data_IF_637855235391
#
_entry.id   IF_637855235391
#
_cell.length_a   1.000
_cell.length_b   1.000
_cell.length_c   1.000
_cell.angle_alpha   90.00
_cell.angle_beta   90.00
_cell.angle_gamma   90.00
#
_symmetry.space_group_name_H-M   'P 1'
#
loop_
_entity.id
_entity.type
_entity.pdbx_description
1 polymer ?
#
# COMPACT_ATOMS: atom_id res chain seq x y z
N UNK A 1 14.59 15.39 -3.09
CA UNK A 1 13.97 16.66 -3.50
C UNK A 1 11.96 16.38 -3.11
N UNK A 2 11.28 17.48 -2.22
CA UNK A 2 10.14 17.80 -2.28
C UNK A 2 9.57 17.85 -3.10
N UNK A 3 8.47 17.03 -3.90
CA UNK A 3 7.74 17.66 -5.18
C UNK A 3 7.20 18.50 -4.27
N UNK A 4 6.51 19.78 -4.08
CA UNK A 4 5.70 20.59 -3.82
C UNK A 4 4.40 20.25 -5.12
N UNK A 5 3.40 19.54 -4.90
CA UNK A 5 2.53 19.60 -5.49
C UNK A 5 1.41 21.00 -5.37
N UNK A 6 1.30 21.73 -7.01
CA UNK A 6 0.56 22.78 -6.53
C UNK A 6 -0.75 22.66 -5.69
N UNK A 7 -0.77 23.62 -4.85
CA UNK A 7 -1.77 24.39 -3.73
C UNK A 7 -3.41 23.57 -4.17
N UNK A 8 -3.45 23.13 -5.35
CA UNK A 8 -4.70 23.28 -6.03
C UNK A 8 -4.91 22.01 -6.13
N UNK A 9 -3.84 20.98 -6.43
CA UNK A 9 -4.21 19.61 -6.66
C UNK A 9 -4.32 18.68 -4.81
N UNK A 10 -4.05 19.67 -3.69
CA UNK A 10 -4.27 18.99 -2.64
C UNK A 10 -5.84 19.19 -2.13
N UNK A 11 -6.51 20.17 -2.91
CA UNK A 11 -7.72 20.71 -2.55
C UNK A 11 -8.75 18.84 -2.85
N UNK A 12 -8.40 17.96 -4.37
CA UNK A 12 -9.37 17.33 -4.58
C UNK A 12 -8.52 15.84 -4.04
N UNK A 13 -7.65 15.91 -3.41
CA UNK A 13 -7.43 14.45 -2.42
C UNK A 13 -8.13 14.32 -1.30
N UNK A 14 -8.76 13.40 -1.69
CA UNK A 14 -9.90 12.74 -0.54
C UNK A 14 -9.01 11.74 -0.08
N UNK A 15 -8.66 10.15 -0.51
CA UNK A 15 -7.89 9.73 0.49
C UNK A 15 -6.35 9.75 0.08
N UNK A 16 -5.86 10.12 1.50
CA UNK A 16 -4.38 10.96 1.43
C UNK A 16 -3.47 9.38 1.55
N UNK A 17 -2.09 9.14 1.10
CA UNK A 17 -1.28 8.67 1.31
C UNK A 17 -0.30 8.55 2.71
N UNK A 18 -0.66 7.04 3.52
CA UNK A 18 -0.01 7.30 4.75
C UNK A 18 1.47 7.05 4.59
N UNK A 19 2.04 7.89 4.35
CA UNK A 19 3.99 7.19 4.00
C UNK A 19 4.16 6.90 5.50
N UNK A 20 5.00 5.66 5.78
CA UNK A 20 5.99 5.65 6.70
C UNK A 20 6.95 6.20 7.11
N UNK A 21 6.48 7.29 8.09
CA UNK A 21 7.69 7.75 8.56
C UNK A 21 8.78 7.08 9.40
N UNK A 22 8.33 6.02 10.07
CA UNK A 22 8.71 5.34 10.86
C UNK A 22 8.39 4.21 11.11
N UNK A 23 8.57 3.14 11.83
CA UNK A 23 7.93 1.71 12.44
C UNK A 23 6.84 1.34 11.63
N UNK A 24 6.71 0.23 10.74
CA UNK A 24 5.19 -0.01 9.90
C UNK A 24 4.34 -0.29 10.97
N UNK A 25 4.21 -0.54 11.92
CA UNK A 25 3.26 -0.67 13.09
C UNK A 25 2.29 0.97 13.30
N UNK A 26 3.58 1.79 12.91
CA UNK A 26 2.70 3.07 13.44
C UNK A 26 1.69 3.77 11.91
N UNK A 27 2.11 3.02 11.15
CA UNK A 27 1.67 3.33 9.27
C UNK A 27 0.20 2.39 9.37
N UNK A 28 0.32 1.18 10.24
CA UNK A 28 -0.91 0.40 10.36
C UNK A 28 -1.90 0.62 11.22
N UNK A 29 -1.71 1.94 12.14
CA UNK A 29 -2.79 1.80 13.44
C UNK A 29 -4.18 2.84 12.75
N UNK A 30 -5.23 1.99 13.03
CA UNK A 30 -6.51 2.54 12.79
C UNK A 30 -6.36 4.04 12.98
N UNK A 31 -6.88 5.16 12.75
CA UNK A 31 -7.40 6.24 12.72
C UNK A 31 -9.20 6.81 12.68
N UNK A 32 -9.69 6.29 13.48
CA UNK A 32 -11.19 6.34 13.19
C UNK A 32 -11.89 7.29 12.26
N UNK A 33 -11.01 8.75 12.41
CA UNK A 33 -11.44 9.81 11.96
C UNK A 33 -11.00 9.77 10.58
N UNK A 34 -10.05 9.15 10.00
CA UNK A 34 -9.54 9.34 8.77
C UNK A 34 -9.43 8.12 7.92
N UNK A 35 -9.40 7.96 6.96
CA UNK A 35 -9.09 7.45 5.72
C UNK A 35 -7.78 7.39 5.05
N UNK A 36 -7.07 6.72 5.09
CA UNK A 36 -6.09 6.87 4.22
C UNK A 36 -5.59 5.25 3.11
N UNK A 37 -3.93 5.62 2.57
CA UNK A 37 -3.75 4.75 1.38
C UNK A 37 -2.77 4.14 1.62
N UNK A 38 -2.16 2.71 1.87
CA UNK A 38 -0.74 2.53 2.21
C UNK A 38 -0.43 2.04 1.16
N UNK A 39 1.18 1.90 0.66
CA UNK A 39 1.43 1.41 -0.36
C UNK A 39 2.85 0.84 0.12
N UNK A 40 2.91 -0.63 -0.61
CA UNK A 40 3.80 -1.98 -0.20
C UNK A 40 4.23 -2.25 -1.29
N UNK A 41 5.30 -2.35 -1.84
CA UNK A 41 6.20 -3.41 -2.42
C UNK A 41 5.74 -4.81 -2.15
N UNK A 42 5.72 -5.45 -3.20
CA UNK A 42 5.68 -6.87 -2.89
C UNK A 42 6.22 -7.72 -1.93
N UNK A 43 7.73 -7.30 -1.85
CA UNK A 43 8.76 -7.76 -0.92
C UNK A 43 8.27 -6.91 0.67
N UNK A 44 8.04 -5.50 0.69
CA UNK A 44 7.64 -5.12 1.88
C UNK A 44 6.41 -5.58 2.44
N UNK A 45 5.11 -5.79 1.59
CA UNK A 45 4.38 -7.20 1.93
C UNK A 45 4.75 -8.19 2.39
N UNK A 46 5.23 -8.66 1.89
CA UNK A 46 6.01 -10.33 2.38
C UNK A 46 6.79 -10.06 4.11
N UNK A 47 7.41 -9.00 3.94
CA UNK A 47 8.04 -8.82 5.11
C UNK A 47 7.09 -8.59 6.16
N UNK A 48 6.17 -7.58 6.55
CA UNK A 48 4.89 -7.08 7.03
C UNK A 48 4.03 -8.13 7.47
N UNK A 49 3.42 -9.02 6.72
CA UNK A 49 2.72 -10.33 6.81
C UNK A 49 3.53 -11.01 7.55
N UNK A 50 4.43 -11.38 7.30
CA UNK A 50 5.30 -12.54 8.57
C UNK A 50 5.57 -11.53 10.06
N UNK A 51 5.18 -10.49 10.31
CA UNK A 51 5.07 -10.19 11.70
C UNK A 51 4.14 -9.48 11.87
N UNK A 52 3.21 -9.02 11.38
CA UNK A 52 1.81 -7.68 11.57
C UNK A 52 0.61 -8.10 11.03
N UNK A 53 0.84 -9.32 10.16
CA UNK A 53 -0.66 -10.21 8.84
C UNK A 53 -1.94 -9.54 10.09
N UNK A 54 -2.37 -9.83 11.27
CA UNK A 54 -3.46 -9.25 12.21
C UNK A 54 -3.82 -7.70 11.64
N UNK A 55 -2.68 -7.28 11.99
CA UNK A 55 -2.67 -5.42 11.90
C UNK A 55 -2.88 -4.90 10.22
N UNK A 56 -2.44 -6.06 9.19
CA UNK A 56 -2.64 -5.48 7.70
C UNK A 56 -4.28 -6.02 7.38
N UNK A 57 -4.96 -7.31 7.99
CA UNK A 57 -5.87 -7.19 7.81
C UNK A 57 -7.45 -6.13 8.43
N UNK A 58 -6.81 -5.87 9.95
CA UNK A 58 -8.00 -4.67 10.12
C UNK A 58 -7.65 -3.34 9.81
N UNK A 59 -5.98 -3.03 9.53
CA UNK A 59 -5.83 -1.76 8.56
C UNK A 59 -7.00 -1.54 7.35
N UNK A 60 -6.97 -2.82 6.21
CA UNK A 60 -7.95 -3.17 5.06
C UNK A 60 -9.43 -2.72 5.67
N UNK A 61 -10.03 -2.93 6.74
CA UNK A 61 -10.99 -3.03 6.82
C UNK A 61 -11.62 -1.37 6.96
N UNK A 62 -10.79 -0.38 7.41
CA UNK A 62 -11.16 0.71 6.70
C UNK A 62 -10.72 1.95 5.58
N UNK A 63 -8.94 0.93 5.32
CA UNK A 63 -8.50 1.98 4.86
C UNK A 63 -7.81 1.08 3.32
N UNK A 64 -7.50 1.98 2.37
CA UNK A 64 -6.71 1.26 1.49
C UNK A 64 -5.49 0.60 1.48
N UNK A 65 -5.33 -0.70 0.98
CA UNK A 65 -3.88 -0.86 0.96
C UNK A 65 -3.55 -1.75 -0.53
N UNK A 66 -2.80 -0.95 -0.87
CA UNK A 66 -2.07 -1.06 -2.12
C UNK A 66 -0.58 -1.83 -2.29
N UNK A 67 -0.52 -2.63 -3.23
CA UNK A 67 0.97 -3.85 -3.24
C UNK A 67 1.55 -3.31 -4.93
N UNK A 68 2.15 -3.26 -5.14
CA UNK A 68 3.26 -2.96 -6.50
C UNK A 68 4.25 -4.05 -6.89
N UNK A 69 4.98 -4.34 -7.90
CA UNK A 69 5.90 -5.16 -8.40
C UNK A 69 6.92 -4.85 -7.75
N UNK A 70 8.13 -5.12 -6.99
CA UNK A 70 9.12 -4.43 -6.64
C UNK A 70 10.28 -3.70 -7.70
N UNK A 71 10.88 -2.75 -7.64
CA UNK A 71 11.77 -2.37 -8.83
C UNK A 71 12.76 -2.96 -9.95
N UNK A 72 12.98 -4.54 -9.30
CA UNK A 72 13.87 -5.15 -9.55
C UNK A 72 13.60 -6.17 -11.14
N UNK A 73 11.64 -6.23 -11.19
CA UNK A 73 11.11 -7.01 -12.39
C UNK A 73 10.97 -6.01 -13.60
N UNK A 74 12.38 -5.74 -13.93
CA UNK A 74 12.23 -5.31 -15.09
C UNK A 74 11.87 -5.94 -16.69
N UNK A 75 11.74 -6.57 -16.90
CA UNK A 75 10.98 -7.68 -17.31
C UNK A 75 9.30 -7.16 -17.30
N UNK A 76 9.26 -6.35 -16.35
CA UNK A 76 7.63 -6.35 -15.95
C UNK A 76 6.69 -7.80 -15.45
N UNK A 77 7.58 -8.48 -15.27
CA UNK A 77 6.97 -9.78 -14.67
C UNK A 77 5.88 -9.38 -13.35
N UNK A 78 4.88 -10.04 -13.21
CA UNK A 78 4.21 -10.07 -12.15
C UNK A 78 4.23 -10.91 -10.80
N UNK A 79 3.52 -10.71 -9.71
CA UNK A 79 3.96 -11.21 -8.02
C UNK A 79 2.60 -11.98 -8.44
N UNK A 80 2.81 -13.10 -7.32
CA UNK A 80 1.89 -13.68 -7.07
C UNK A 80 0.49 -12.84 -6.34
N UNK A 81 -0.65 -12.37 -6.60
CA UNK A 81 -1.57 -11.90 -6.64
C UNK A 81 -2.32 -12.68 -5.11
N UNK A 82 -2.32 -13.69 -4.62
CA UNK A 82 -3.17 -14.23 -3.74
C UNK A 82 -2.53 -13.75 -2.37
N UNK A 83 -0.85 -13.58 -2.31
CA UNK A 83 -0.64 -12.74 -0.61
C UNK A 83 -1.12 -11.32 -0.37
N UNK A 84 -1.07 -10.40 -1.75
CA UNK A 84 -1.82 -9.57 -1.46
C UNK A 84 -3.66 -9.74 -0.94
N UNK A 85 -4.40 -10.94 -1.34
CA UNK A 85 -5.89 -11.10 -1.23
C UNK A 85 -5.77 -11.67 0.42
N UNK A 86 -4.92 -12.37 0.77
CA UNK A 86 -5.32 -13.14 1.77
C UNK A 86 -5.01 -12.25 2.93
N UNK A 87 -4.54 -11.11 3.00
CA UNK A 87 -4.01 -10.16 3.78
C UNK A 87 -4.85 -9.05 3.69
N UNK A 88 -6.00 -8.55 2.60
CA UNK A 88 -6.78 -7.82 2.97
C UNK A 88 -6.19 -6.71 1.69
N UNK A 89 -5.66 -6.67 0.88
CA UNK A 89 -5.44 -5.88 -0.23
C UNK A 89 -6.09 -5.58 -0.91
N UNK A 90 -6.58 -4.29 -1.46
CA UNK A 90 -8.23 -4.47 -2.74
C UNK A 90 -7.44 -3.94 -3.42
N UNK A 91 -6.28 -3.28 -3.52
CA UNK A 91 -5.53 -2.25 -4.88
C UNK A 91 -4.11 -3.34 -5.03
N UNK A 92 -4.13 -4.19 -5.63
CA UNK A 92 -3.30 -5.09 -5.72
C UNK A 92 -2.76 -4.84 -7.13
N UNK A 93 -1.83 -4.26 -7.68
CA UNK A 93 -1.61 -3.49 -8.65
C UNK A 93 -0.64 -3.97 -9.69
N UNK A 94 -1.14 -4.32 -10.75
CA UNK A 94 -0.39 -5.79 -12.21
C UNK A 94 0.67 -4.75 -13.20
N UNK A 95 1.38 -5.28 -14.23
CA UNK A 95 1.72 -4.27 -15.53
C UNK A 95 1.01 -5.28 -16.05
N UNK A 96 -0.12 -5.09 -16.58
CA UNK A 96 -1.52 -5.19 -17.47
C UNK A 96 -0.92 -5.63 -18.73
N UNK A 97 0.32 -5.21 -19.31
CA UNK A 97 1.17 -5.41 -20.66
C UNK A 97 1.87 -6.21 -20.51
N UNK A 98 2.08 -7.31 -19.43
CA UNK A 98 2.26 -8.59 -19.09
C UNK A 98 1.38 -9.90 -18.98
N UNK A 99 0.98 -10.81 -20.04
CA UNK A 99 -0.04 -11.74 -19.58
C UNK A 99 0.48 -12.72 -18.75
#
# INVERSE_FOLDING_TARGET
MSQRSPPEYKSIITIRAGKPKGDISEALKDDPDKVRRLSLSEQQLEKVAATHAADLIRFSHRNLLRIYPKGTRFNSSNYNPFVGWIHGAQMVAFNMQVI
#
